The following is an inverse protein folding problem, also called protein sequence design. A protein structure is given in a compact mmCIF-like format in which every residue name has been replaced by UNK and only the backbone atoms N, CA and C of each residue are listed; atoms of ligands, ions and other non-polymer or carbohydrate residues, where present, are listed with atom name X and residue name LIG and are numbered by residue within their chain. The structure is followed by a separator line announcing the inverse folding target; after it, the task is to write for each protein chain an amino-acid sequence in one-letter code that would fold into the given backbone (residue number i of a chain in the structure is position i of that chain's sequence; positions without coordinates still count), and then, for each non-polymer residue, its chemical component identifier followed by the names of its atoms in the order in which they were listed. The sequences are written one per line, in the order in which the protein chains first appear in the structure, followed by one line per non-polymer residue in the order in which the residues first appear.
data_IF_544777711661
#
_entry.id   IF_544777711661
#
_cell.length_a   1.000
_cell.length_b   1.000
_cell.length_c   1.000
_cell.angle_alpha   90.00
_cell.angle_beta   90.00
_cell.angle_gamma   90.00
#
_symmetry.space_group_name_H-M   'P 1'
#
loop_
_entity.id
_entity.type
_entity.pdbx_description
1 polymer ?
#
# COMPACT_ATOMS: atom_id res chain seq x y z
N UNK A 1 56.15 6.95 23.40
CA UNK A 1 56.40 5.54 22.63
C UNK A 1 55.01 4.77 22.60
N UNK A 2 53.81 5.19 22.14
CA UNK A 2 52.84 4.88 22.05
C UNK A 2 52.50 3.29 20.84
N UNK A 3 52.69 2.40 20.98
CA UNK A 3 52.46 0.93 20.12
C UNK A 3 50.94 1.29 19.50
N UNK A 4 50.61 1.21 18.39
CA UNK A 4 49.44 1.39 17.56
C UNK A 4 49.05 -0.30 17.41
N UNK A 5 48.24 -0.97 17.74
CA UNK A 5 47.93 -2.08 17.79
C UNK A 5 47.35 -2.76 16.02
N UNK A 6 48.36 -3.69 16.14
CA UNK A 6 47.86 -4.79 15.50
C UNK A 6 46.61 -5.11 14.72
N UNK A 7 45.80 -3.98 13.96
CA UNK A 7 44.63 -4.83 13.66
C UNK A 7 44.43 -5.65 12.40
N UNK A 8 45.88 -5.92 12.07
CA UNK A 8 45.52 -5.99 10.32
C UNK A 8 45.03 -7.84 10.61
N UNK A 9 45.61 -8.27 11.32
CA UNK A 9 45.60 -9.71 11.98
C UNK A 9 43.97 -10.36 12.00
N UNK A 10 43.24 -9.43 12.52
CA UNK A 10 42.20 -9.80 12.99
C UNK A 10 41.06 -9.84 11.80
N UNK A 11 41.15 -8.78 10.61
CA UNK A 11 40.65 -9.13 9.34
C UNK A 11 40.66 -10.16 8.79
N UNK A 12 41.62 -11.02 8.51
CA UNK A 12 42.11 -12.02 7.85
C UNK A 12 41.33 -13.21 8.62
N UNK A 13 41.49 -13.25 9.48
CA UNK A 13 40.80 -14.55 10.34
C UNK A 13 39.54 -14.04 10.09
N UNK A 14 38.91 -12.73 10.26
CA UNK A 14 37.37 -13.08 10.36
C UNK A 14 36.95 -13.52 8.87
N UNK A 15 37.65 -12.74 7.73
CA UNK A 15 37.28 -13.37 6.40
C UNK A 15 37.79 -14.97 5.67
N UNK A 16 38.46 -15.61 6.78
CA UNK A 16 38.98 -17.10 6.80
C UNK A 16 37.72 -17.43 7.37
N UNK A 17 36.98 -16.79 8.50
CA UNK A 17 35.77 -17.94 9.23
C UNK A 17 34.92 -17.57 8.28
N UNK A 18 34.46 -16.30 7.83
CA UNK A 18 33.42 -16.65 6.62
C UNK A 18 33.12 -17.30 5.84
N UNK A 19 35.00 -17.63 5.19
CA UNK A 19 34.61 -18.10 3.87
C UNK A 19 34.55 -19.80 4.75
N UNK A 20 34.53 -20.58 5.81
CA UNK A 20 34.61 -21.88 6.16
C UNK A 20 32.98 -22.06 6.18
N UNK A 21 32.37 -20.50 7.01
CA UNK A 21 30.82 -21.20 7.29
C UNK A 21 30.08 -20.94 5.74
N UNK A 22 30.42 -19.84 4.89
CA UNK A 22 29.90 -20.32 3.48
C UNK A 22 29.77 -21.70 3.19
N UNK A 23 31.52 -21.86 2.63
CA UNK A 23 31.66 -23.82 2.06
C UNK A 23 30.41 -24.36 2.70
N UNK A 24 30.46 -24.27 4.09
CA UNK A 24 29.56 -25.22 4.95
C UNK A 24 27.66 -25.39 4.46
N UNK A 25 27.78 -23.95 4.39
CA UNK A 25 26.35 -23.87 4.18
C UNK A 25 26.08 -24.14 2.19
N UNK A 26 26.87 -23.83 1.95
CA UNK A 26 26.15 -24.46 0.40
C UNK A 26 26.39 -26.29 -0.20
N UNK A 27 27.55 -26.81 0.88
CA UNK A 27 27.60 -27.78 0.73
C UNK A 27 25.73 -28.65 1.44
N UNK A 28 25.30 -27.70 2.46
CA UNK A 28 24.30 -28.39 2.98
C UNK A 28 22.82 -28.22 2.24
N UNK A 29 22.83 -27.36 1.41
CA UNK A 29 21.81 -26.66 0.64
C UNK A 29 21.81 -27.87 -0.48
N UNK A 30 23.35 -28.40 -1.37
CA UNK A 30 23.34 -29.19 -2.37
C UNK A 30 23.12 -30.83 -1.42
N UNK A 31 23.68 -30.87 -0.67
CA UNK A 31 23.17 -32.16 0.04
C UNK A 31 21.37 -32.39 0.23
N UNK A 32 20.31 -31.00 0.86
CA UNK A 32 19.12 -30.96 0.74
C UNK A 32 18.46 -30.63 -0.38
N UNK A 33 19.24 -31.57 -1.58
CA UNK A 33 19.17 -30.74 -3.05
C UNK A 33 18.30 -29.22 -2.88
N UNK A 34 18.40 -28.32 -2.62
CA UNK A 34 18.26 -27.32 -2.71
C UNK A 34 18.53 -25.96 -3.05
N UNK A 35 19.68 -26.32 -3.61
CA UNK A 35 20.66 -25.63 -4.74
C UNK A 35 19.95 -25.79 -6.35
N UNK A 36 19.65 -24.75 -6.35
CA UNK A 36 18.94 -24.60 -7.56
C UNK A 36 19.89 -24.28 -9.08
N UNK A 37 20.42 -24.81 -9.28
CA UNK A 37 21.27 -24.68 -10.60
C UNK A 37 20.81 -23.49 -11.63
N UNK A 38 21.23 -21.85 -10.90
CA UNK A 38 21.02 -20.85 -11.45
C UNK A 38 21.72 -20.83 -13.04
N UNK A 39 21.89 -22.05 -13.69
CA UNK A 39 22.61 -21.72 -14.66
C UNK A 39 21.84 -22.83 -15.92
N UNK A 40 20.54 -22.64 -16.59
CA UNK A 40 19.98 -23.61 -17.07
C UNK A 40 18.61 -23.14 -17.72
N UNK A 41 19.34 -21.79 -18.76
CA UNK A 41 18.02 -21.21 -19.69
C UNK A 41 18.45 -22.05 -20.80
N UNK A 42 17.46 -23.35 -21.04
CA UNK A 42 17.07 -24.22 -21.75
C UNK A 42 15.60 -23.41 -22.77
N UNK A 43 16.27 -23.14 -24.04
CA UNK A 43 15.37 -22.90 -24.79
C UNK A 43 13.52 -23.27 -24.88
N UNK A 44 12.69 -22.85 -24.58
CA UNK A 44 11.16 -23.18 -24.94
C UNK A 44 10.74 -24.04 -26.26
N UNK A 45 10.85 -25.02 -25.91
CA UNK A 45 10.54 -26.42 -26.76
C UNK A 45 8.72 -26.26 -27.19
N UNK A 46 8.49 -25.92 -28.59
CA UNK A 46 7.40 -25.64 -28.77
C UNK A 46 6.25 -26.10 -28.42
N UNK A 47 5.26 -25.49 -28.11
CA UNK A 47 4.41 -25.87 -27.53
C UNK A 47 3.19 -26.53 -29.06
N UNK A 48 3.49 -28.13 -28.55
CA UNK A 48 2.74 -28.78 -29.89
C UNK A 48 3.30 -30.05 -29.12
N UNK A 49 2.41 -30.69 -28.19
CA UNK A 49 2.05 -31.77 -27.53
C UNK A 49 1.42 -31.86 -26.34
N UNK A 50 -0.34 -31.99 -25.98
CA UNK A 50 -1.08 -32.28 -25.13
C UNK A 50 -2.74 -32.10 -25.70
N UNK A 51 -2.49 -33.01 -26.17
CA UNK A 51 -3.30 -34.50 -26.85
C UNK A 51 -3.20 -35.58 -25.93
N UNK A 52 -3.92 -35.96 -24.86
CA UNK A 52 -3.74 -37.00 -24.77
C UNK A 52 -4.79 -36.88 -23.62
N UNK A 53 -5.85 -38.44 -23.76
CA UNK A 53 -7.48 -38.49 -23.25
C UNK A 53 -7.32 -38.49 -21.52
N UNK A 54 -8.44 -38.01 -21.20
CA UNK A 54 -8.99 -38.44 -20.23
C UNK A 54 -9.56 -39.35 -19.64
N UNK A 55 -8.77 -39.76 -19.00
CA UNK A 55 -9.20 -41.77 -18.09
C UNK A 55 -10.39 -41.09 -16.96
N UNK A 56 -11.71 -41.69 -17.03
CA UNK A 56 -12.62 -41.91 -16.55
C UNK A 56 -12.48 -42.72 -15.33
N UNK A 57 -12.89 -41.80 -14.30
CA UNK A 57 -12.71 -41.53 -12.66
C UNK A 57 -14.35 -42.33 -12.18
N UNK A 58 -14.60 -43.62 -12.14
CA UNK A 58 -15.62 -43.84 -11.03
C UNK A 58 -16.23 -42.62 -10.24
N UNK A 59 -17.75 -43.09 -9.60
CA UNK A 59 -18.13 -42.01 -8.52
C UNK A 59 -17.89 -42.84 -7.22
N UNK A 60 -17.28 -41.75 -6.15
CA UNK A 60 -16.98 -42.39 -4.91
C UNK A 60 -17.98 -41.71 -4.50
N UNK A 61 -18.67 -42.77 -3.61
CA UNK A 61 -19.11 -43.13 -2.13
C UNK A 61 -19.96 -41.34 -1.38
N UNK A 62 -21.10 -41.48 -1.08
CA UNK A 62 -21.33 -40.48 -0.16
C UNK A 62 -20.85 -40.45 1.10
N UNK A 63 -20.61 -39.12 1.31
CA UNK A 63 -19.96 -38.57 2.62
C UNK A 63 -21.00 -38.69 3.91
N UNK A 64 -20.78 -39.00 5.28
CA UNK A 64 -21.80 -38.83 6.36
C UNK A 64 -22.30 -37.33 6.62
N UNK A 65 -23.27 -36.85 7.01
CA UNK A 65 -24.03 -35.70 7.49
C UNK A 65 -23.21 -35.43 8.96
N UNK A 66 -22.98 -34.52 9.27
CA UNK A 66 -22.69 -34.14 9.95
C UNK A 66 -23.54 -34.14 11.57
N UNK A 67 -23.94 -34.54 12.85
CA UNK A 67 -24.40 -34.76 13.48
C UNK A 67 -24.08 -33.38 14.40
N UNK A 68 -25.54 -32.38 14.72
CA UNK A 68 -25.30 -30.99 15.58
C UNK A 68 -24.87 -31.69 16.89
N UNK A 69 -23.67 -30.56 17.45
CA UNK A 69 -23.02 -30.89 18.52
C UNK A 69 -24.14 -29.70 19.67
N UNK A 70 -24.38 -30.04 20.70
CA UNK A 70 -24.69 -29.27 21.72
C UNK A 70 -23.84 -28.48 22.53
N UNK A 71 -24.15 -27.79 22.66
CA UNK A 71 -22.79 -26.47 23.13
C UNK A 71 -22.76 -26.98 24.46
N UNK A 72 -21.33 -26.83 24.89
CA UNK A 72 -21.23 -27.43 25.84
C UNK A 72 -21.24 -26.30 26.74
N UNK A 73 -21.21 -26.96 28.52
CA UNK A 73 -21.83 -26.15 29.87
C UNK A 73 -20.77 -24.58 29.55
N UNK A 74 -19.64 -24.83 29.19
CA UNK A 74 -18.75 -23.65 29.30
C UNK A 74 -19.41 -22.37 28.73
N UNK A 75 -19.82 -22.45 27.40
CA UNK A 75 -20.74 -21.56 26.69
C UNK A 75 -21.79 -20.75 27.21
N UNK A 76 -22.33 -21.56 28.26
CA UNK A 76 -23.77 -20.99 29.09
C UNK A 76 -23.00 -19.94 30.25
N UNK A 77 -22.19 -20.34 30.32
CA UNK A 77 -21.36 -19.39 31.76
C UNK A 77 -20.75 -17.90 31.03
N UNK A 78 -20.30 -17.95 29.91
CA UNK A 78 -20.35 -16.72 29.35
C UNK A 78 -21.58 -15.53 29.35
N UNK A 79 -22.33 -16.47 28.73
CA UNK A 79 -23.81 -15.68 28.31
C UNK A 79 -24.38 -14.81 29.87
N UNK A 80 -24.28 -15.47 30.89
CA UNK A 80 -24.60 -14.37 32.21
C UNK A 80 -23.61 -13.77 32.71
N UNK A 81 -22.51 -13.41 32.37
CA UNK A 81 -22.08 -12.21 32.91
C UNK A 81 -21.80 -10.85 31.92
N UNK A 82 -22.72 -11.20 30.81
CA UNK A 82 -23.23 -9.64 30.11
C UNK A 82 -24.46 -8.66 30.96
N UNK A 83 -24.82 -9.47 31.68
CA UNK A 83 -26.43 -8.57 32.46
C UNK A 83 -25.80 -7.93 33.37
N UNK A 84 -25.40 -7.13 33.49
CA UNK A 84 -25.04 -5.46 34.42
C UNK A 84 -26.06 -5.29 34.71
N UNK A 85 -26.23 -4.80 36.21
CA UNK A 85 -27.66 -3.92 36.38
C UNK A 85 -27.49 -2.62 35.88
N UNK A 86 -28.11 -1.62 35.27
CA UNK A 86 -28.14 -0.56 34.31
C UNK A 86 -27.61 0.37 35.54
N UNK A 87 -27.05 1.32 34.98
CA UNK A 87 -25.94 2.59 35.55
C UNK A 87 -27.17 3.46 35.82
N UNK A 88 -27.48 4.19 37.07
CA UNK A 88 -28.38 5.49 36.91
C UNK A 88 -28.23 6.86 36.17
N UNK A 89 -28.90 7.30 35.27
CA UNK A 89 -28.97 8.79 34.40
C UNK A 89 -27.85 9.94 35.60
N UNK A 90 -26.73 10.38 35.01
CA UNK A 90 -26.12 11.29 35.25
C UNK A 90 -26.36 12.72 35.69
N UNK A 91 -26.64 13.72 36.49
CA UNK A 91 -27.15 14.73 36.94
C UNK A 91 -26.42 16.02 35.59
N UNK A 92 -28.18 16.23 34.65
CA UNK A 92 -27.60 17.44 33.75
C UNK A 92 -27.52 18.52 34.41
N UNK A 93 -26.09 18.96 34.20
CA UNK A 93 -25.87 20.24 34.40
C UNK A 93 -25.98 21.61 33.68
N UNK A 94 -26.78 22.57 34.28
CA UNK A 94 -27.61 23.88 32.78
C UNK A 94 -26.61 24.28 32.40
N UNK A 95 -26.47 24.98 31.41
CA UNK A 95 -26.05 26.17 30.24
C UNK A 95 -25.56 27.18 30.96
N UNK A 96 -24.57 27.49 31.19
CA UNK A 96 -24.35 28.98 31.90
C UNK A 96 -24.25 29.73 30.68
N UNK A 97 -24.78 30.50 30.70
CA UNK A 97 -25.02 32.32 29.98
C UNK A 97 -23.30 32.48 29.77
N UNK A 98 -22.76 32.89 28.51
CA UNK A 98 -22.01 33.19 28.47
C UNK A 98 -21.69 34.49 26.87
N UNK A 99 -21.95 35.43 27.61
CA UNK A 99 -22.26 36.71 26.72
C UNK A 99 -21.03 36.82 25.85
N UNK A 100 -20.74 37.43 24.38
CA UNK A 100 -20.42 38.20 23.96
C UNK A 100 -19.45 38.14 23.88
N UNK A 101 -18.99 37.49 22.58
CA UNK A 101 -17.85 37.65 22.05
C UNK A 101 -17.38 38.53 20.13
N UNK A 102 -16.82 39.87 20.27
CA UNK A 102 -17.04 40.28 19.15
C UNK A 102 -16.45 39.53 17.63
N UNK A 103 -16.92 40.28 16.66
CA UNK A 103 -16.07 39.52 15.32
C UNK A 103 -14.79 40.32 15.24
N UNK A 104 -13.55 39.62 15.15
CA UNK A 104 -12.36 39.99 14.81
C UNK A 104 -11.60 39.06 13.55
N UNK A 105 -11.84 39.83 12.41
CA UNK A 105 -11.00 40.36 11.39
C UNK A 105 -10.92 38.77 10.42
N UNK A 106 -11.61 39.35 8.81
CA UNK A 106 -10.99 38.78 7.83
C UNK A 106 -9.82 38.25 7.76
N UNK A 107 -9.37 37.49 8.32
CA UNK A 107 -7.65 36.66 7.93
C UNK A 107 -7.99 35.91 6.59
N UNK A 108 -7.70 36.81 5.38
CA UNK A 108 -7.12 36.10 3.69
C UNK A 108 -6.07 35.02 4.11
N UNK A 109 -6.59 33.83 4.36
CA UNK A 109 -5.32 32.52 4.10
C UNK A 109 -5.20 32.22 2.92
N UNK A 110 -3.82 32.54 2.54
CA UNK A 110 -3.70 31.56 1.08
C UNK A 110 -3.89 30.73 0.65
N UNK A 111 -4.53 29.85 -0.06
CA UNK A 111 -4.59 28.45 -0.68
C UNK A 111 -3.13 28.20 -1.29
N UNK A 112 -2.88 27.10 -0.47
CA UNK A 112 -1.97 26.54 -1.42
C UNK A 112 -2.22 26.20 -2.95
N UNK A 113 -1.45 25.62 -3.46
CA UNK A 113 -1.50 25.74 -4.92
C UNK A 113 -2.31 24.41 -4.88
N UNK A 114 -3.57 23.86 -5.44
CA UNK A 114 -4.04 22.66 -5.72
C UNK A 114 -3.53 21.81 -6.64
N UNK A 115 -2.73 20.81 -6.10
CA UNK A 115 -1.90 19.55 -6.79
C UNK A 115 -2.75 18.55 -7.13
N UNK A 116 -2.91 18.69 -8.84
CA UNK A 116 -3.99 17.44 -9.22
C UNK A 116 -3.85 16.13 -8.81
N UNK A 117 -4.77 15.66 -7.51
CA UNK A 117 -4.36 14.47 -7.16
C UNK A 117 -4.22 13.21 -8.53
N UNK A 118 -3.46 12.48 -9.31
CA UNK A 118 -3.51 11.56 -10.32
C UNK A 118 -3.99 10.58 -9.85
N UNK A 119 -5.26 10.14 -9.14
CA UNK A 119 -5.71 8.60 -8.67
C UNK A 119 -6.70 8.03 -8.37
N UNK A 120 -7.43 9.17 -8.53
CA UNK A 120 -9.09 8.78 -8.40
C UNK A 120 -9.76 8.07 -9.34
N UNK A 121 -10.19 6.60 -8.87
CA UNK A 121 -11.07 5.59 -10.11
C UNK A 121 -12.65 5.82 -9.01
N UNK A 122 -13.33 6.69 -9.73
CA UNK A 122 -14.62 6.35 -9.90
C UNK A 122 -15.52 5.50 -10.58
N UNK A 123 -15.09 4.33 -9.73
CA UNK A 123 -15.65 2.42 -11.19
C UNK A 123 -16.69 3.04 -11.27
N UNK A 124 -16.99 2.78 -12.79
CA UNK A 124 -18.70 3.05 -13.20
C UNK A 124 -19.27 1.90 -12.74
N UNK A 125 -20.47 2.25 -11.77
CA UNK A 125 -21.16 1.33 -11.46
C UNK A 125 -22.06 0.28 -12.78
N UNK A 126 -21.48 -0.88 -12.64
CA UNK A 126 -22.30 -1.96 -13.69
C UNK A 126 -23.80 -1.27 -13.66
N UNK A 127 -24.39 -0.49 -14.80
CA UNK A 127 -25.70 -0.48 -14.68
C UNK A 127 -26.57 -1.96 -14.63
N UNK A 128 -27.19 -2.50 -14.21
CA UNK A 128 -27.77 -3.51 -14.37
C UNK A 128 -28.96 -3.47 -15.40
N UNK A 129 -28.75 -3.38 -16.50
CA UNK A 129 -28.65 -3.20 -18.24
C UNK A 129 -29.14 -4.59 -18.34
N UNK A 130 -31.05 -4.52 -18.62
CA UNK A 130 -31.49 -5.98 -19.33
C UNK A 130 -31.07 -5.47 -20.66
N UNK A 131 -30.96 -7.33 -20.96
CA UNK A 131 -30.35 -7.27 -22.09
C UNK A 131 -31.19 -7.29 -23.39
N UNK A 132 -31.25 -5.79 -23.96
CA UNK A 132 -32.03 -5.01 -25.31
C UNK A 132 -30.94 -5.53 -26.17
N UNK A 133 -31.31 -7.01 -27.29
CA UNK A 133 -30.78 -7.31 -28.03
C UNK A 133 -31.22 -6.26 -29.22
N UNK A 134 -30.46 -5.66 -29.98
CA UNK A 134 -30.61 -5.30 -31.87
C UNK A 134 -29.10 -5.24 -31.90
N UNK A 135 -27.71 -5.66 -32.45
CA UNK A 135 -28.23 -6.00 -33.70
C UNK A 135 -27.78 -4.89 -35.13
N UNK A 136 -26.60 -4.74 -35.18
CA UNK A 136 -26.34 -3.82 -36.37
C UNK A 136 -24.32 -3.87 -36.37
N UNK A 137 -24.12 -4.44 -37.33
CA UNK A 137 -22.25 -4.74 -38.04
C UNK A 137 -22.52 -3.17 -38.84
N UNK A 138 -20.97 -2.55 -38.70
CA UNK A 138 -20.45 -1.88 -39.80
C UNK A 138 -19.11 -1.72 -39.00
N UNK A 139 -18.79 -1.52 -40.92
CA UNK A 139 -17.20 -2.44 -40.84
C UNK A 139 -15.78 -1.46 -40.39
N UNK A 140 -15.08 -2.25 -40.64
CA UNK A 140 -13.56 -1.43 -40.36
C UNK A 140 -12.87 -0.45 -41.63
N UNK A 141 -12.78 0.53 -41.01
CA UNK A 141 -11.85 1.61 -42.05
C UNK A 141 -9.93 1.41 -41.01
N UNK A 142 -9.73 1.04 -41.95
CA UNK A 142 -8.02 1.22 -41.73
C UNK A 142 -7.52 2.53 -42.18
N UNK A 143 -6.54 3.41 -41.08
CA UNK A 143 -6.28 4.75 -41.62
C UNK A 143 -5.01 4.02 -41.69
N UNK A 144 -3.82 4.64 -43.07
CA UNK A 144 -2.60 4.19 -43.17
C UNK A 144 -2.16 5.42 -43.13
N UNK A 145 -0.72 5.00 -42.10
CA UNK A 145 -0.19 5.66 -41.31
C UNK A 145 1.40 5.35 -42.00
N UNK A 146 1.72 7.00 -42.13
CA UNK A 146 3.05 7.22 -42.93
C UNK A 146 4.53 6.38 -42.34
N UNK A 147 5.87 6.32 -43.18
CA UNK A 147 6.77 6.18 -42.84
C UNK A 147 7.50 7.30 -41.82
N UNK A 148 7.88 6.91 -41.15
CA UNK A 148 9.20 7.64 -40.17
C UNK A 148 10.70 7.89 -40.96
N UNK A 149 11.03 8.85 -40.39
CA UNK A 149 12.58 9.26 -41.77
C UNK A 149 13.33 9.03 -40.62
N UNK A 150 14.25 7.92 -40.44
CA UNK A 150 15.28 8.03 -39.71
C UNK A 150 16.36 9.27 -39.51
N UNK A 151 17.01 9.50 -38.18
CA UNK A 151 18.08 10.20 -38.06
C UNK A 151 19.41 10.13 -38.66
N UNK A 152 19.48 11.75 -39.16
CA UNK A 152 21.16 11.94 -40.00
C UNK A 152 22.26 12.06 -38.82
N UNK A 153 22.93 10.97 -39.50
CA UNK A 153 24.89 10.87 -38.67
C UNK A 153 25.01 12.14 -38.79
N UNK A 154 25.30 12.35 -37.95
CA UNK A 154 26.05 14.00 -37.52
C UNK A 154 27.93 13.23 -37.65
N UNK A 155 28.87 13.83 -38.09
CA UNK A 155 30.43 13.58 -38.29
C UNK A 155 30.66 13.67 -36.80
N UNK A 156 31.57 12.84 -36.17
CA UNK A 156 32.05 13.06 -34.57
C UNK A 156 33.38 14.71 -35.21
N UNK A 157 33.47 15.36 -34.41
CA UNK A 157 34.46 16.73 -34.26
C UNK A 157 35.43 16.42 -33.17
N UNK A 158 36.17 15.58 -33.63
CA UNK A 158 37.28 14.84 -32.58
C UNK A 158 38.56 16.28 -32.93
N UNK A 159 37.83 16.99 -31.14
CA UNK A 159 38.71 18.30 -30.39
C UNK A 159 39.84 17.44 -29.37
N UNK A 160 40.79 17.39 -30.08
CA UNK A 160 42.08 17.40 -28.87
C UNK A 160 41.67 17.99 -27.46
N UNK A 161 40.99 17.32 -26.37
CA UNK A 161 41.08 18.35 -24.76
C UNK A 161 42.31 18.09 -23.92
N UNK A 162 42.89 18.90 -23.73
CA UNK A 162 44.50 18.93 -23.36
C UNK A 162 43.76 17.80 -22.21
N UNK A 163 45.09 17.32 -22.10
CA UNK A 163 45.21 16.17 -20.58
C UNK A 163 45.49 17.33 -19.54
N UNK A 164 44.60 17.72 -18.80
CA UNK A 164 44.86 18.55 -17.26
C UNK A 164 44.36 17.65 -15.97
N UNK A 165 45.02 16.26 -16.35
CA UNK A 165 44.87 15.29 -14.85
C UNK A 165 44.92 15.89 -13.19
N UNK A 166 44.36 15.27 -12.62
CA UNK A 166 44.44 15.14 -10.80
C UNK A 166 43.58 16.37 -10.33
N UNK A 167 41.91 16.28 -10.72
CA UNK A 167 40.97 16.30 -9.22
C UNK A 167 40.10 15.08 -9.08
N UNK A 168 40.15 13.75 -9.51
CA UNK A 168 39.51 12.85 -9.76
C UNK A 168 38.96 11.61 -8.38
N UNK A 169 39.79 11.97 -7.39
CA UNK A 169 39.70 11.32 -6.18
C UNK A 169 38.42 11.49 -5.00
N UNK A 170 38.51 12.95 -4.78
CA UNK A 170 37.66 13.46 -4.18
C UNK A 170 36.53 12.82 -3.61
N UNK A 171 36.08 12.58 -5.20
CA UNK A 171 34.63 12.03 -5.32
C UNK A 171 33.93 10.73 -4.88
N UNK A 172 34.71 9.89 -5.39
CA UNK A 172 34.54 8.94 -5.25
C UNK A 172 34.37 8.26 -3.28
N UNK A 173 35.26 9.14 -2.88
CA UNK A 173 34.87 8.75 -1.40
C UNK A 173 33.62 9.46 -0.75
N UNK A 174 33.91 10.62 -1.19
CA UNK A 174 32.07 10.89 -0.97
C UNK A 174 30.40 10.35 -1.09
N UNK A 175 30.93 9.95 -2.67
CA UNK A 175 29.92 9.13 -2.75
C UNK A 175 29.82 8.16 -2.03
N UNK A 176 30.82 7.43 -1.64
CA UNK A 176 30.90 6.06 -0.93
C UNK A 176 30.53 5.99 0.84
N UNK A 177 30.64 7.10 0.91
CA UNK A 177 30.05 7.59 2.64
C UNK A 177 28.55 8.04 2.50
N UNK A 178 28.48 8.75 1.59
CA UNK A 178 26.56 9.25 1.22
C UNK A 178 26.38 7.58 1.18
N UNK A 179 26.45 6.65 0.59
CA UNK A 179 26.12 5.92 0.40
C UNK A 179 25.55 4.77 1.39
N UNK A 180 26.78 4.49 2.26
CA UNK A 180 26.87 3.61 3.74
C UNK A 180 25.97 4.23 4.53
N UNK A 181 25.78 5.74 4.42
CA UNK A 181 24.80 6.11 5.36
C UNK A 181 23.49 5.59 5.10
N UNK A 182 22.86 6.16 3.72
CA UNK A 182 21.46 5.77 3.31
C UNK A 182 21.51 4.26 3.88
N UNK A 183 22.22 3.19 3.47
CA UNK A 183 22.08 1.96 3.96
C UNK A 183 21.81 1.69 5.28
N UNK A 184 22.96 2.10 6.24
CA UNK A 184 22.80 2.22 7.41
C UNK A 184 21.05 2.54 8.07
N UNK A 185 21.07 3.75 7.45
CA UNK A 185 19.49 4.46 7.62
C UNK A 185 18.19 3.42 7.44
N UNK A 186 18.41 2.69 6.35
CA UNK A 186 17.56 1.59 5.47
C UNK A 186 17.69 0.31 6.81
N UNK A 187 19.02 0.01 6.99
CA UNK A 187 18.57 -1.11 7.65
C UNK A 187 17.93 -0.89 9.58
N UNK A 188 18.23 0.66 9.66
CA UNK A 188 18.13 0.85 11.08
C UNK A 188 16.46 0.77 11.16
N UNK A 189 16.07 1.36 10.41
CA UNK A 189 14.24 1.46 10.04
C UNK A 189 13.70 0.32 9.66
N UNK A 190 13.98 -0.76 9.13
CA UNK A 190 13.70 -1.71 9.22
C UNK A 190 13.65 -3.07 10.26
N UNK A 191 14.77 -2.33 11.15
CA UNK A 191 14.89 -2.90 12.82
C UNK A 191 13.88 -2.38 13.73
N UNK A 192 13.47 -1.24 13.45
CA UNK A 192 12.71 -0.79 14.53
C UNK A 192 11.43 -0.92 13.81
N UNK A 193 10.99 -0.82 12.84
CA UNK A 193 9.61 -1.78 12.00
C UNK A 193 9.36 -2.84 12.66
N UNK A 194 10.42 -3.83 12.21
CA UNK A 194 10.51 -5.32 12.96
C UNK A 194 10.23 -5.11 14.64
N UNK A 195 10.77 -4.57 15.25
CA UNK A 195 10.60 -4.37 16.90
C UNK A 195 9.16 -4.00 17.06
N UNK A 196 9.04 -2.69 16.25
CA UNK A 196 7.43 -2.31 16.62
C UNK A 196 6.47 -2.99 16.39
N UNK A 197 6.82 -3.50 15.36
CA UNK A 197 5.25 -4.85 14.79
C UNK A 197 5.43 -6.17 15.23
N UNK A 198 6.46 -6.63 15.98
CA UNK A 198 6.70 -8.44 16.14
C UNK A 198 5.47 -8.79 16.66
N UNK A 199 4.67 -8.27 17.11
CA UNK A 199 3.28 -9.08 17.96
C UNK A 199 1.88 -8.77 17.05
N UNK A 200 2.15 -8.63 15.44
CA UNK A 200 0.99 -8.07 14.76
C UNK A 200 1.62 -9.60 13.97
N UNK A 201 0.01 -10.49 13.49
CA UNK A 201 -0.01 -12.03 13.02
C UNK A 201 -0.37 -11.19 11.54
N UNK A 202 -0.14 -10.33 11.04
CA UNK A 202 -0.58 -9.90 9.44
C UNK A 202 0.36 -9.52 9.16
N UNK A 203 1.65 -9.76 9.62
CA UNK A 203 2.92 -9.38 9.21
C UNK A 203 3.81 -10.47 8.49
N UNK A 204 3.94 -10.47 7.65
CA UNK A 204 4.46 -11.98 6.65
C UNK A 204 6.25 -11.19 6.84
N UNK A 205 6.78 -10.63 6.59
CA UNK A 205 8.08 -9.97 6.06
C UNK A 205 8.18 -8.45 5.95
N UNK A 206 9.55 -8.62 6.73
CA UNK A 206 10.32 -6.59 6.78
C UNK A 206 11.32 -7.06 6.27
N UNK A 207 12.09 -6.43 5.16
CA UNK A 207 13.04 -6.26 4.53
C UNK A 207 14.18 -4.74 3.87
N UNK A 208 15.17 -4.62 4.46
CA UNK A 208 15.84 -3.50 3.86
C UNK A 208 16.42 -4.13 2.53
N UNK A 209 16.51 -3.18 1.51
CA UNK A 209 17.33 -3.24 0.57
C UNK A 209 18.27 -1.88 0.48
N UNK A 210 19.22 -1.58 -0.61
CA UNK A 210 19.89 -0.63 -0.13
C UNK A 210 19.29 0.76 -0.41
N UNK A 211 18.10 1.15 -0.68
CA UNK A 211 17.09 2.52 -0.87
C UNK A 211 15.79 2.35 -0.07
N UNK A 212 15.40 1.13 0.35
CA UNK A 212 14.07 1.24 0.81
C UNK A 212 13.81 -0.01 1.67
N UNK A 213 12.96 0.22 2.64
CA UNK A 213 12.90 -1.25 3.26
C UNK A 213 10.94 -1.30 2.61
N UNK A 214 11.12 -2.74 2.69
CA UNK A 214 9.85 -3.17 1.80
C UNK A 214 9.06 -4.22 2.98
N UNK A 215 8.35 -3.69 2.80
CA UNK A 215 7.24 -4.64 4.08
C UNK A 215 6.03 -5.39 3.35
N UNK A 216 6.01 -6.78 3.55
CA UNK A 216 4.91 -7.53 3.39
C UNK A 216 3.82 -7.88 4.31
N UNK A 217 2.58 -8.11 4.08
CA UNK A 217 1.60 -8.24 5.31
C UNK A 217 0.55 -9.02 4.00
N UNK A 218 0.05 -9.82 4.93
CA UNK A 218 -1.46 -10.19 4.71
C UNK A 218 -2.87 -9.91 5.84
N UNK A 219 -3.29 -8.98 4.58
CA UNK A 219 -4.84 -8.53 5.57
C UNK A 219 -5.35 -9.19 5.61
N UNK A 220 -6.11 -9.11 6.42
CA UNK A 220 -7.54 -10.61 7.08
C UNK A 220 -8.72 -9.16 7.62
N UNK A 221 -8.36 -8.13 7.07
CA UNK A 221 -9.58 -6.84 6.97
C UNK A 221 -8.80 -5.40 6.60
N UNK A 222 -10.28 -4.59 6.27
CA UNK A 222 -9.21 -3.78 5.79
C UNK A 222 -8.40 -2.38 6.98
N UNK A 223 -9.21 -2.40 8.60
CA UNK A 223 -8.24 -2.02 9.58
C UNK A 223 -7.05 -2.59 9.48
N UNK A 224 -6.44 -3.61 8.73
CA UNK A 224 -5.16 -4.13 9.23
C UNK A 224 -4.26 -3.34 7.60
N UNK A 225 -4.97 -3.32 6.75
CA UNK A 225 -4.43 -2.03 5.92
C UNK A 225 -4.37 -1.02 6.22
N UNK A 226 -5.17 -0.44 6.75
CA UNK A 226 -5.61 0.77 7.23
C UNK A 226 -4.20 1.72 8.11
N UNK A 227 -4.07 0.46 8.90
CA UNK A 227 -3.11 0.58 9.98
C UNK A 227 -1.92 0.43 9.86
N UNK A 228 -1.58 -0.09 8.64
CA UNK A 228 0.03 -0.33 7.40
C UNK A 228 0.23 0.93 6.91
N UNK A 229 -1.07 1.17 6.10
CA UNK A 229 -1.03 2.63 5.13
C UNK A 229 -0.46 3.65 6.58
N UNK A 230 -0.73 3.77 7.62
CA UNK A 230 -0.08 5.31 8.78
C UNK A 230 1.14 4.67 9.18
N UNK A 231 1.15 3.07 9.41
CA UNK A 231 2.45 2.33 9.70
C UNK A 231 3.88 2.74 9.12
N UNK A 232 3.44 2.51 7.81
CA UNK A 232 4.75 2.84 6.82
C UNK A 232 5.00 4.72 6.50
N UNK A 233 4.04 5.85 7.19
CA UNK A 233 3.83 6.90 7.02
C UNK A 233 3.73 7.18 5.14
N UNK A 234 2.58 6.31 4.97
CA UNK A 234 1.70 6.93 3.63
C UNK A 234 1.25 7.85 3.69
N UNK A 235 1.11 8.90 3.04
CA UNK A 235 0.41 9.87 2.71
C UNK A 235 -1.25 9.75 2.76
N UNK A 236 -2.18 10.52 3.73
CA UNK A 236 -3.92 9.94 3.61
C UNK A 236 -4.39 9.70 1.75
N UNK A 237 -3.60 10.29 1.12
CA UNK A 237 -4.22 10.30 -0.35
C UNK A 237 -3.37 9.60 -1.39
N UNK A 238 -2.17 9.26 -0.60
CA UNK A 238 -0.99 8.29 -1.00
C UNK A 238 -1.89 6.94 -2.45
N UNK A 239 -1.17 7.27 -3.68
CA UNK A 239 -1.77 6.45 -4.84
C UNK A 239 -1.21 5.16 -4.34
N UNK A 240 -2.45 3.63 -4.60
CA UNK A 240 -2.17 3.10 -4.08
C UNK A 240 -2.78 1.71 -5.47
N UNK A 241 -1.74 1.44 -5.75
CA UNK A 241 -1.90 0.57 -7.29
C UNK A 241 -2.33 -1.26 -6.91
N UNK A 242 -2.99 -2.26 -7.82
CA UNK A 242 -3.00 -3.38 -7.95
C UNK A 242 -2.60 -3.86 -8.73
N UNK A 243 -1.22 -4.98 -8.12
CA UNK A 243 -0.56 -6.04 -8.36
C UNK A 243 -1.27 -7.25 -8.49
N UNK A 244 -2.01 -8.03 -9.34
CA UNK A 244 -2.45 -8.82 -9.28
C UNK A 244 -3.32 -9.28 -7.80
N UNK A 245 -3.06 -10.11 -6.88
CA UNK A 245 -3.65 -10.47 -5.60
C UNK A 245 -3.17 -9.50 -4.83
N UNK A 246 -2.39 -8.65 -4.84
CA UNK A 246 -2.00 -7.68 -4.28
C UNK A 246 -2.27 -6.31 -4.11
N UNK A 247 -2.24 -5.34 -3.06
CA UNK A 247 -2.12 -4.16 -2.69
C UNK A 247 -0.82 -3.44 -2.61
N UNK A 248 -0.27 -2.47 -3.36
CA UNK A 248 0.90 -2.30 -3.35
C UNK A 248 0.79 -0.36 -3.09
N UNK A 249 1.48 -0.19 -1.78
CA UNK A 249 1.44 1.57 -1.57
C UNK A 249 2.90 2.19 -1.32
N UNK A 250 2.93 3.13 -1.23
CA UNK A 250 4.41 3.89 -0.73
C UNK A 250 4.71 4.85 0.09
N UNK A 251 5.42 4.64 1.26
CA UNK A 251 5.21 5.91 2.06
C UNK A 251 6.72 6.29 2.89
N UNK A 252 7.09 6.72 4.01
CA UNK A 252 8.56 7.11 4.27
C UNK A 252 8.48 7.32 6.03
N UNK A 253 9.44 7.21 6.24
CA UNK A 253 9.74 7.18 7.77
C UNK A 253 11.69 7.55 7.27
N UNK A 254 11.42 8.90 8.44
CA UNK A 254 12.38 9.55 8.61
C UNK A 254 13.97 9.22 7.17
N UNK A 255 13.07 10.26 6.22
CA UNK A 255 13.76 9.60 4.46
C UNK A 255 14.12 8.24 3.75
N UNK A 256 13.28 7.23 4.62
CA UNK A 256 13.12 6.30 4.40
C UNK A 256 12.24 5.80 3.66
N UNK A 257 12.35 5.87 2.34
CA UNK A 257 11.42 5.04 1.48
C UNK A 257 11.17 3.72 1.64
N UNK A 258 9.52 3.75 1.81
CA UNK A 258 9.16 2.51 2.36
C UNK A 258 8.19 1.64 1.14
N UNK A 259 7.97 0.59 1.10
CA UNK A 259 7.38 0.19 -0.17
C UNK A 259 6.45 -1.38 0.47
N UNK A 260 5.34 -1.04 0.74
CA UNK A 260 3.99 -1.77 1.22
C UNK A 260 3.35 -2.72 0.17
N UNK A 261 3.44 -3.93 0.56
CA UNK A 261 2.66 -5.05 -0.29
C UNK A 261 1.69 -6.05 0.56
N UNK A 262 0.41 -5.62 -0.29
CA UNK A 262 -0.01 -6.20 1.20
C UNK A 262 -1.29 -6.99 0.53
N UNK A 263 -1.28 -8.14 0.50
CA UNK A 263 -1.68 -9.80 -0.13
C UNK A 263 -3.33 -9.54 0.50
N UNK A 264 -4.67 -9.95 -0.17
CA UNK A 264 -6.03 -10.07 0.53
C UNK A 264 -6.80 -8.80 0.55
N UNK A 265 -5.99 -8.04 -0.14
CA UNK A 265 -6.70 -6.13 -0.03
C UNK A 265 -6.69 -5.61 -0.90
N UNK A 266 -6.84 -6.48 -2.29
CA UNK A 266 -8.00 -6.09 -3.25
C UNK A 266 -8.93 -7.18 -3.48
N UNK A 267 -9.42 -8.21 -3.03
CA UNK A 267 -10.40 -8.55 -2.52
C UNK A 267 -11.47 -7.95 -1.36
N UNK A 268 -11.06 -7.38 -0.63
CA UNK A 268 -11.24 -6.68 0.78
C UNK A 268 -12.22 -5.39 0.38
N UNK A 269 -11.18 -4.53 -0.55
CA UNK A 269 -11.30 -3.74 -1.10
C UNK A 269 -13.06 -3.72 -2.21
N UNK A 270 -13.24 -4.37 -3.32
CA UNK A 270 -14.10 -5.41 -4.04
C UNK A 270 -15.29 -5.68 -2.98
N UNK A 271 -14.88 -5.81 -1.81
CA UNK A 271 -16.15 -6.21 -1.45
C UNK A 271 -16.71 -5.03 -0.27
N UNK A 272 -15.87 -4.23 -0.20
CA UNK A 272 -16.69 -3.31 0.88
C UNK A 272 -17.50 -2.04 -0.60
N UNK A 273 -16.55 -2.03 -1.86
CA UNK A 273 -17.44 -1.84 -2.88
C UNK A 273 -18.86 -2.17 -3.25
N UNK A 274 -18.81 -3.53 -2.97
CA UNK A 274 -19.90 -3.95 -3.21
C UNK A 274 -21.21 -3.71 -2.00
N UNK A 275 -20.28 -3.54 -0.63
CA UNK A 275 -21.44 -3.03 0.43
C UNK A 275 -21.67 -1.57 0.70
N UNK A 276 -20.88 -1.03 0.23
CA UNK A 276 -21.23 0.42 0.40
C UNK A 276 -22.41 0.98 -1.11
N UNK A 277 -23.56 1.90 -0.55
CA UNK A 277 -24.60 2.27 -1.05
C UNK A 277 -24.07 2.79 -2.19
N UNK A 278 -22.93 4.42 -1.71
CA UNK A 278 -22.39 4.99 -2.92
C UNK A 278 -20.64 4.77 -2.52
N UNK A 279 -20.15 4.23 -3.11
CA UNK A 279 -18.62 4.14 -2.94
C UNK A 279 -17.77 4.89 -3.51
N UNK A 280 -17.01 5.39 -2.77
CA UNK A 280 -15.86 6.51 -2.94
C UNK A 280 -14.69 5.69 -3.20
N UNK A 281 -13.66 5.51 -4.03
CA UNK A 281 -12.19 4.66 -3.39
C UNK A 281 -11.25 6.27 -3.85
N UNK A 282 -10.63 6.16 -2.31
CA UNK A 282 -9.48 7.26 -2.37
C UNK A 282 -8.21 6.75 -1.12
N UNK A 283 -7.07 7.02 -1.80
CA UNK A 283 -5.81 6.48 -0.77
C UNK A 283 -6.16 5.06 -0.89
N UNK A 284 -6.34 4.35 -1.57
CA UNK A 284 -6.51 2.82 -1.42
C UNK A 284 -8.04 2.20 0.15
N UNK A 285 -8.30 2.65 0.05
CA UNK A 285 -9.83 2.73 1.62
C UNK A 285 -11.52 3.03 0.32
N UNK A 286 -12.01 2.44 0.82
CA UNK A 286 -13.20 2.63 0.16
C UNK A 286 -14.29 3.67 0.93
N UNK A 287 -14.58 4.81 0.80
CA UNK A 287 -15.53 5.25 1.25
C UNK A 287 -17.14 5.40 1.02
N UNK A 288 -18.08 4.95 1.95
CA UNK A 288 -19.26 4.84 1.99
C UNK A 288 -20.43 6.46 1.75
N UNK A 289 -20.45 7.24 0.72
CA UNK A 289 -20.72 8.76 1.04
C UNK A 289 -22.44 8.80 1.17
N UNK A 290 -22.86 7.32 1.30
CA UNK A 290 -24.49 7.50 1.88
C UNK A 290 -24.82 7.76 3.26
N UNK A 291 -23.33 7.97 4.03
CA UNK A 291 -23.06 7.88 5.67
C UNK A 291 -22.42 9.36 5.53
N UNK A 292 -23.04 9.52 6.38
CA UNK A 292 -22.05 10.61 7.70
C UNK A 292 -20.83 10.34 7.75
N UNK A 293 -19.71 10.80 7.80
CA UNK A 293 -18.32 10.86 8.34
C UNK A 293 -17.72 11.72 9.13
N UNK A 294 -17.02 11.18 10.33
CA UNK A 294 -16.20 12.46 10.93
C UNK A 294 -14.95 12.01 10.58
N UNK A 295 -14.08 13.15 10.64
CA UNK A 295 -13.07 13.63 10.63
C UNK A 295 -12.31 13.47 12.29
N UNK A 296 -10.70 13.43 12.35
CA UNK A 296 -10.22 12.94 13.60
C UNK A 296 -10.11 13.97 14.49
N UNK A 297 -10.93 15.09 14.18
CA UNK A 297 -11.04 16.25 14.93
C UNK A 297 -13.21 16.35 15.44
N UNK A 298 -13.54 15.10 14.87
CA UNK A 298 -15.05 14.89 15.60
C UNK A 298 -15.85 15.94 14.51
N UNK A 299 -15.44 16.68 13.40
CA UNK A 299 -16.10 17.13 12.23
C UNK A 299 -17.11 16.60 11.51
N UNK A 300 -18.48 16.46 11.68
CA UNK A 300 -18.92 15.56 10.35
C UNK A 300 -19.16 16.04 9.07
N UNK A 301 -18.99 14.98 8.58
CA UNK A 301 -18.93 16.00 6.85
C UNK A 301 -19.82 14.99 6.06
N UNK A 302 -20.70 15.50 5.15
CA UNK A 302 -22.00 14.53 4.58
C UNK A 302 -21.91 15.08 3.16
N UNK A 303 -22.14 14.02 1.90
CA UNK A 303 -22.34 14.02 0.61
C UNK A 303 -23.59 14.46 0.25
N UNK A 304 -23.69 15.90 -0.50
CA UNK A 304 -25.05 16.81 -0.85
C UNK A 304 -25.54 15.87 -2.66
N UNK A 305 -24.70 14.79 -2.51
CA UNK A 305 -24.86 14.16 -4.23
C UNK A 305 -24.34 15.49 -5.64
N UNK A 306 -23.56 15.99 -5.25
CA UNK A 306 -23.40 16.57 -6.24
C UNK A 306 -21.47 16.25 -6.25
N UNK A 307 -21.00 16.43 -7.27
CA UNK A 307 -20.06 16.39 -8.03
C UNK A 307 -19.39 17.60 -8.68
N UNK A 308 -17.46 17.43 -8.80
CA UNK A 308 -17.35 18.87 -9.54
C UNK A 308 -16.75 18.04 -10.89
N UNK A 309 -16.63 18.87 -12.51
CA UNK A 309 -16.51 18.21 -13.09
C UNK A 309 -15.84 17.25 -13.70
N UNK A 310 -14.67 16.95 -12.33
CA UNK A 310 -13.58 15.50 -12.89
C UNK A 310 -14.37 14.42 -12.33
N UNK A 311 -16.00 14.40 -11.75
CA UNK A 311 -16.52 13.58 -10.88
C UNK A 311 -15.93 13.55 -9.29
N UNK A 312 -15.32 14.54 -8.55
CA UNK A 312 -14.71 14.65 -7.52
C UNK A 312 -16.08 14.74 -6.91
N UNK A 313 -16.09 13.97 -5.90
CA UNK A 313 -17.34 14.40 -4.86
C UNK A 313 -17.27 15.57 -3.96
N UNK A 314 -18.26 16.15 -3.31
CA UNK A 314 -18.09 17.41 -2.94
C UNK A 314 -18.70 17.10 -1.68
N UNK A 315 -18.33 17.80 -0.21
CA UNK A 315 -18.34 17.36 1.16
C UNK A 315 -18.98 18.59 1.32
N UNK A 316 -19.60 18.67 2.21
CA UNK A 316 -20.41 19.59 3.43
C UNK A 316 -20.42 19.08 4.93
N UNK A 317 -19.52 20.69 5.73
CA UNK A 317 -19.85 20.35 7.16
C UNK A 317 -21.21 20.63 7.81
N UNK A 318 -21.46 19.22 8.16
CA UNK A 318 -22.91 19.00 9.20
C UNK A 318 -23.20 19.90 10.04
N UNK A 319 -24.56 20.56 9.80
CA UNK A 319 -24.97 21.94 10.60
C UNK A 319 -24.51 23.51 9.89
N UNK A 320 -23.93 23.33 8.71
CA UNK A 320 -23.47 24.62 8.04
C UNK A 320 -23.55 24.36 6.93
N UNK A 321 -24.47 25.86 6.47
CA UNK A 321 -24.36 26.67 4.94
C UNK A 321 -23.16 27.14 4.46
N UNK A 322 -21.92 26.12 5.04
CA UNK A 322 -20.64 26.32 4.51
C UNK A 322 -20.17 25.73 2.95
N UNK A 323 -19.04 26.86 2.22
CA UNK A 323 -18.74 26.23 1.14
C UNK A 323 -18.80 24.57 1.02
N UNK A 324 -18.69 24.39 -0.22
CA UNK A 324 -18.17 22.79 -0.41
C UNK A 324 -16.66 22.34 -0.65
N UNK A 325 -16.24 21.80 -0.34
CA UNK A 325 -15.30 21.02 -0.28
C UNK A 325 -14.81 19.65 -1.14
N UNK A 326 -13.72 19.92 -2.07
CA UNK A 326 -13.41 18.23 -2.53
C UNK A 326 -12.96 17.27 -1.82
N UNK A 327 -13.77 15.93 -1.85
CA UNK A 327 -13.56 15.11 -0.55
C UNK A 327 -12.14 14.97 -0.51
N UNK A 328 -11.04 14.56 -1.69
CA UNK A 328 -9.61 14.62 -1.52
C UNK A 328 -9.08 15.69 -0.58
N UNK A 329 -9.60 16.60 -0.62
CA UNK A 329 -8.88 17.82 0.05
C UNK A 329 -9.79 17.64 2.03
N UNK A 330 -10.40 17.47 1.58
CA UNK A 330 -11.05 16.83 3.05
C UNK A 330 -10.36 15.79 3.85
N UNK A 331 -9.70 14.85 3.09
CA UNK A 331 -9.03 13.67 3.45
C UNK A 331 -7.66 14.16 3.76
N UNK A 332 -6.93 15.34 2.91
CA UNK A 332 -5.82 15.38 2.71
C UNK A 332 -5.63 16.55 3.53
N UNK A 333 -6.73 17.43 4.49
CA UNK A 333 -6.42 18.28 5.58
C UNK A 333 -6.82 17.46 7.24
N UNK A 334 -7.56 16.70 6.70
CA UNK A 334 -8.54 16.55 8.11
C UNK A 334 -7.95 15.07 8.40
N UNK A 335 -7.45 14.55 7.74
CA UNK A 335 -7.07 12.80 7.25
C UNK A 335 -8.06 11.71 7.34
N UNK A 336 -7.93 10.64 7.38
CA UNK A 336 -8.89 9.48 6.78
C UNK A 336 -10.62 10.00 7.82
N UNK A 337 -11.58 9.66 6.58
CA UNK A 337 -12.60 10.09 7.91
C UNK A 337 -13.18 8.52 8.17
N UNK A 338 -13.82 8.65 9.49
CA UNK A 338 -15.15 7.27 9.67
C UNK A 338 -16.57 7.48 9.74
N UNK A 339 -16.56 6.62 9.25
CA UNK A 339 -18.58 6.46 9.14
C UNK A 339 -18.97 6.67 10.57
N UNK A 340 -20.10 7.70 10.57
CA UNK A 340 -20.46 7.94 11.88
C UNK A 340 -21.99 7.59 11.67
N UNK A 341 -22.60 6.32 12.72
CA UNK A 341 -23.45 5.72 12.80
C UNK A 341 -25.08 6.36 13.12
#
# INVERSE_FOLDING_TARGET
MTATPENHTDIEELTRRLGRLAHTFIAELDALGRLVDTGGALPLGSPDQRDRPQTDFAPATAAPQPVPSEPTAAERALTQLATGPARPPAPRRAPTDAADVRPAGDSWIPHPPIVALRGTMVLPRADRRTPVADGTAHPHGIPGGTPHPSPTEQPATTAARDDTGETGDGTAHHEHAARWEVVNRTAATADRLRAAHAHRLELTHIASDDERVTVQIRALALEDWEYWLTAVGAPPAAHTHRSGEAQVASGEIDEVGIHLTAHGVPRLLEQAVRTAEIPYCLGGRVYDLALDHSDRHGQRWHYLGHCQEDETPLLTLHGTDGPHYPFPSVVTANGPLVPTA
#
